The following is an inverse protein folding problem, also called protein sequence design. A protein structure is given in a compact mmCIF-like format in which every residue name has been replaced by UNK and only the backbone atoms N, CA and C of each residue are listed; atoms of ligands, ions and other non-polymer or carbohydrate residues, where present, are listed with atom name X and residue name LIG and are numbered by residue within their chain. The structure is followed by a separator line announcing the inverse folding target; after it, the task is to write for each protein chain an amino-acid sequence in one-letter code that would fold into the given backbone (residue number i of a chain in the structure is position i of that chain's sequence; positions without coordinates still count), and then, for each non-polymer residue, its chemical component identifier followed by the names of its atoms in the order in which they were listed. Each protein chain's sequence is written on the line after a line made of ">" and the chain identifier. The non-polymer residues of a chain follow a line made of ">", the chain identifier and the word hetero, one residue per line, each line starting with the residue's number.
data_IF_054267727310
#
_entry.id   IF_054267727310
#
_cell.length_a   1.000
_cell.length_b   1.000
_cell.length_c   1.000
_cell.angle_alpha   90.00
_cell.angle_beta   90.00
_cell.angle_gamma   90.00
#
_symmetry.space_group_name_H-M   'P 1'
#
loop_
_entity.id
_entity.type
_entity.pdbx_description
1 polymer ?
#
# COMPACT_ATOMS: atom_id res chain seq x y z
N UNK A 1 -15.03 -80.78 26.04
CA UNK A 1 -14.25 -80.73 24.73
C UNK A 1 -15.40 -79.68 24.36
N UNK A 2 -15.23 -79.01 24.42
CA UNK A 2 -16.49 -77.68 23.76
C UNK A 2 -15.50 -76.24 23.60
N UNK A 3 -14.01 -76.37 23.29
CA UNK A 3 -12.73 -75.08 23.41
C UNK A 3 -12.68 -75.18 21.39
N UNK A 4 -13.02 -75.46 21.06
CA UNK A 4 -12.04 -75.93 19.36
C UNK A 4 -13.03 -74.70 18.22
N UNK A 5 -13.88 -74.20 18.52
CA UNK A 5 -14.63 -73.44 17.94
C UNK A 5 -13.63 -71.64 18.22
N UNK A 6 -12.74 -71.74 18.70
CA UNK A 6 -11.65 -70.99 18.84
C UNK A 6 -11.76 -69.79 17.68
N UNK A 7 -12.13 -68.92 17.74
CA UNK A 7 -12.06 -67.68 17.26
C UNK A 7 -11.76 -67.18 16.24
N UNK A 8 -12.30 -67.75 15.13
CA UNK A 8 -11.89 -67.10 13.46
C UNK A 8 -12.38 -65.91 13.82
N UNK A 9 -11.96 -64.87 13.98
CA UNK A 9 -12.19 -63.42 13.94
C UNK A 9 -11.86 -63.46 12.50
N UNK A 10 -12.36 -62.89 11.35
CA UNK A 10 -12.10 -62.11 10.83
C UNK A 10 -10.92 -61.34 10.24
N UNK A 11 -10.01 -61.83 9.59
CA UNK A 11 -8.75 -60.55 9.56
C UNK A 11 -9.38 -59.30 9.10
N UNK A 12 -9.59 -58.29 9.57
CA UNK A 12 -10.04 -57.05 9.80
C UNK A 12 -8.96 -56.47 8.26
N UNK A 13 -9.74 -56.17 6.80
CA UNK A 13 -9.19 -55.86 6.05
C UNK A 13 -9.00 -54.30 6.21
N UNK A 14 -7.31 -54.40 6.46
CA UNK A 14 -7.00 -52.61 6.31
C UNK A 14 -7.36 -52.34 5.16
N UNK A 15 -8.38 -51.91 4.72
CA UNK A 15 -8.31 -50.60 3.60
C UNK A 15 -7.53 -50.15 3.23
N UNK A 16 -6.07 -50.79 2.06
CA UNK A 16 -5.51 -50.14 1.57
C UNK A 16 -5.61 -48.70 1.67
N UNK A 17 -5.00 -47.51 2.04
CA UNK A 17 -5.50 -45.86 1.47
C UNK A 17 -5.54 -46.23 0.06
N UNK A 18 -7.09 -45.48 0.10
CA UNK A 18 -7.37 -45.82 -2.11
C UNK A 18 -6.81 -45.06 -2.38
N UNK A 19 -6.13 -45.49 -3.73
CA UNK A 19 -5.19 -44.23 -4.49
C UNK A 19 -6.03 -43.14 -4.59
N UNK A 20 -7.36 -42.82 -4.18
CA UNK A 20 -8.42 -41.66 -3.91
C UNK A 20 -7.19 -40.56 -2.99
N UNK A 21 -6.87 -41.40 -1.85
CA UNK A 21 -6.68 -40.06 -0.99
C UNK A 21 -5.09 -39.55 -1.41
N UNK A 22 -3.97 -40.43 -2.42
CA UNK A 22 -2.77 -40.02 -2.55
C UNK A 22 -3.46 -38.85 -3.78
N UNK A 23 -4.33 -38.95 -4.93
CA UNK A 23 -4.59 -38.27 -5.50
C UNK A 23 -5.43 -37.31 -5.27
N UNK A 24 -6.27 -36.95 -3.93
CA UNK A 24 -6.77 -36.02 -3.61
C UNK A 24 -5.54 -34.83 -2.72
N UNK A 25 -4.37 -35.56 -2.26
CA UNK A 25 -3.48 -35.04 -1.24
C UNK A 25 -2.44 -34.29 -2.37
N UNK A 26 -2.44 -35.24 -3.95
CA UNK A 26 -1.91 -34.43 -5.02
C UNK A 26 -2.39 -32.74 -5.40
N UNK A 27 -3.74 -33.05 -6.00
CA UNK A 27 -4.48 -32.10 -5.85
C UNK A 27 -4.49 -31.34 -5.32
N UNK A 28 -4.68 -30.90 -3.38
CA UNK A 28 -4.42 -30.47 -2.46
C UNK A 28 -3.08 -29.58 -2.95
N UNK A 29 -1.85 -30.33 -3.23
CA UNK A 29 -0.89 -29.73 -3.09
C UNK A 29 -0.41 -29.08 -4.12
N UNK A 30 -1.35 -29.18 -5.49
CA UNK A 30 -1.12 -28.87 -7.17
C UNK A 30 -1.84 -27.53 -6.39
N UNK A 31 -3.05 -27.31 -6.34
CA UNK A 31 -3.82 -26.35 -5.45
C UNK A 31 -3.32 -24.98 -4.87
N UNK A 32 -2.50 -25.64 -3.68
CA UNK A 32 -1.63 -25.11 -3.00
C UNK A 32 -0.54 -24.06 -3.76
N UNK A 33 -0.12 -25.28 -4.42
CA UNK A 33 1.35 -24.38 -5.46
C UNK A 33 0.48 -23.06 -6.50
N UNK A 34 -0.36 -23.39 -6.80
CA UNK A 34 -1.32 -22.43 -7.45
C UNK A 34 -1.33 -21.02 -7.50
N UNK A 35 -1.95 -21.59 -5.55
CA UNK A 35 -2.01 -20.30 -4.54
C UNK A 35 -0.96 -19.07 -4.75
N UNK A 36 -0.12 -19.98 -4.26
CA UNK A 36 1.05 -19.51 -3.81
C UNK A 36 1.75 -18.67 -5.54
N UNK A 37 1.70 -19.18 -6.73
CA UNK A 37 1.84 -18.71 -7.84
C UNK A 37 1.04 -17.06 -7.79
N UNK A 38 -0.40 -17.62 -8.06
CA UNK A 38 -1.32 -16.41 -8.40
C UNK A 38 -1.24 -14.73 -7.21
N UNK A 39 -1.13 -15.60 -5.81
CA UNK A 39 -1.40 -14.46 -4.83
C UNK A 39 -0.57 -13.54 -4.89
N UNK A 40 0.64 -13.67 -5.24
CA UNK A 40 2.02 -12.49 -5.59
C UNK A 40 1.85 -11.31 -6.83
N UNK A 41 1.09 -12.19 -7.83
CA UNK A 41 0.91 -11.48 -9.01
C UNK A 41 -0.48 -11.09 -8.90
N UNK A 42 -1.57 -11.41 -8.42
CA UNK A 42 -2.31 -10.47 -7.76
C UNK A 42 -2.59 -8.89 -6.89
N UNK A 43 -1.26 -9.61 -6.22
CA UNK A 43 -1.03 -8.58 -4.95
C UNK A 43 -0.02 -7.16 -5.63
N UNK A 44 0.61 -7.55 -6.49
CA UNK A 44 1.45 -6.52 -7.51
C UNK A 44 0.44 -5.39 -8.26
N UNK A 45 0.08 -6.52 -9.48
CA UNK A 45 -1.15 -6.06 -10.23
C UNK A 45 -2.10 -5.34 -9.88
N UNK A 46 -3.22 -5.19 -8.16
CA UNK A 46 -3.49 -4.72 -7.73
C UNK A 46 -3.15 -3.35 -7.12
N UNK A 47 -1.99 -3.64 -6.48
CA UNK A 47 -0.99 -1.71 -6.04
C UNK A 47 -0.49 -1.22 -7.59
N UNK A 48 -0.21 -1.62 -8.79
CA UNK A 48 0.01 -1.16 -9.73
C UNK A 48 -1.51 -0.30 -10.23
N UNK A 49 -2.70 -1.10 -10.45
CA UNK A 49 -4.00 -0.47 -10.07
C UNK A 49 -3.81 0.44 -9.23
N UNK A 50 -3.92 0.58 -8.11
CA UNK A 50 -4.38 0.93 -7.24
C UNK A 50 -3.80 2.64 -7.07
N UNK A 51 -2.36 2.68 -7.56
CA UNK A 51 -1.52 3.39 -7.83
C UNK A 51 -1.85 3.94 -8.78
N UNK A 52 -2.17 3.44 -10.21
CA UNK A 52 -2.61 5.22 -11.20
C UNK A 52 -4.39 5.11 -10.76
N UNK A 53 -5.08 4.93 -10.17
CA UNK A 53 -6.17 5.44 -9.82
C UNK A 53 -6.07 6.41 -8.68
N UNK A 54 -5.14 6.42 -7.74
CA UNK A 54 -4.39 7.24 -7.08
C UNK A 54 -3.54 8.69 -7.94
N UNK A 55 -3.05 8.30 -8.48
CA UNK A 55 -2.60 9.59 -9.56
C UNK A 55 -3.81 10.22 -10.62
N UNK A 56 -4.44 9.53 -10.88
CA UNK A 56 -5.82 10.21 -11.37
C UNK A 56 -6.31 10.95 -10.49
N UNK A 57 -6.75 10.26 -9.45
CA UNK A 57 -7.44 10.99 -8.25
C UNK A 57 -6.49 12.28 -7.55
N UNK A 58 -5.63 12.37 -8.04
CA UNK A 58 -4.67 13.38 -6.81
C UNK A 58 -4.32 14.49 -8.09
N UNK A 59 -4.79 14.17 -9.75
CA UNK A 59 -4.83 15.04 -10.45
C UNK A 59 -5.80 15.73 -10.63
N UNK A 60 -6.92 15.07 -10.24
CA UNK A 60 -8.18 15.83 -10.48
C UNK A 60 -8.36 16.54 -9.03
N UNK A 61 -7.93 15.97 -7.86
CA UNK A 61 -8.34 17.49 -7.23
C UNK A 61 -7.12 18.33 -6.91
N UNK A 62 -5.77 17.92 -7.74
CA UNK A 62 -4.83 19.35 -7.46
C UNK A 62 -5.19 20.62 -8.54
N UNK A 63 -6.08 19.57 -9.86
CA UNK A 63 -6.76 20.01 -10.89
C UNK A 63 -8.04 21.37 -10.17
N UNK A 64 -9.11 20.74 -9.68
CA UNK A 64 -9.98 21.39 -8.64
C UNK A 64 -9.42 22.37 -7.70
N UNK A 65 -8.40 21.76 -6.65
CA UNK A 65 -8.34 23.31 -5.85
C UNK A 65 -7.29 24.30 -6.42
N UNK A 66 -6.27 24.08 -7.51
CA UNK A 66 -5.89 24.98 -8.33
C UNK A 66 -7.10 25.98 -8.55
N UNK A 67 -8.15 25.85 -9.00
CA UNK A 67 -9.01 26.70 -9.86
C UNK A 67 -10.13 27.64 -8.55
N UNK A 68 -10.24 26.84 -7.28
CA UNK A 68 -10.77 27.01 -5.89
C UNK A 68 -9.58 28.09 -4.87
N UNK A 69 -8.34 27.80 -5.22
CA UNK A 69 -7.35 28.58 -4.31
C UNK A 69 -7.41 27.91 -3.30
N UNK A 70 -7.64 26.54 -3.08
CA UNK A 70 -7.87 26.05 -1.74
C UNK A 70 -7.11 24.64 -1.41
N UNK A 71 -5.66 24.76 -2.00
CA UNK A 71 -4.33 24.07 -1.16
C UNK A 71 -3.75 24.57 -0.29
N UNK A 72 -4.33 23.81 0.65
CA UNK A 72 -3.49 24.23 2.22
C UNK A 72 -2.23 22.98 2.44
N UNK A 73 -1.47 23.47 3.28
CA UNK A 73 -0.36 22.08 3.47
C UNK A 73 -0.12 22.63 4.93
N UNK A 74 0.06 21.47 6.16
CA UNK A 74 0.57 21.61 7.32
C UNK A 74 1.80 20.51 7.38
N UNK A 75 3.14 21.50 7.57
CA UNK A 75 4.33 20.82 8.04
C UNK A 75 4.95 21.67 8.92
N UNK A 76 5.54 20.97 9.99
CA UNK A 76 5.99 21.05 11.25
C UNK A 76 4.96 22.21 12.28
N UNK A 77 3.71 21.76 11.99
CA UNK A 77 2.94 22.45 12.73
C UNK A 77 2.64 23.92 11.77
N UNK A 78 3.23 24.09 10.87
CA UNK A 78 2.88 25.87 10.04
C UNK A 78 1.48 24.93 8.86
N UNK A 79 0.61 26.26 8.95
CA UNK A 79 -0.33 26.19 7.97
C UNK A 79 0.42 27.29 6.91
N UNK A 80 0.42 26.37 5.88
CA UNK A 80 0.86 27.39 4.34
C UNK A 80 -0.03 27.08 3.32
N UNK A 81 -0.35 27.73 2.69
CA UNK A 81 -0.91 27.98 0.87
C UNK A 81 -0.09 27.74 -0.01
N UNK A 82 -0.84 26.26 -0.35
CA UNK A 82 0.16 25.98 -1.45
C UNK A 82 -0.43 26.16 -2.66
N UNK A 83 0.50 26.85 -3.47
CA UNK A 83 0.19 27.53 -4.53
C UNK A 83 0.14 26.65 -5.63
N UNK A 84 -0.81 26.70 -6.97
CA UNK A 84 -1.20 25.37 -7.46
C UNK A 84 0.16 24.93 -8.33
N UNK A 85 1.28 25.78 -8.62
CA UNK A 85 2.18 25.37 -9.37
C UNK A 85 3.08 24.39 -8.25
N UNK A 86 3.12 24.59 -7.12
CA UNK A 86 3.76 23.80 -6.10
C UNK A 86 2.91 22.64 -5.95
N UNK A 87 1.98 22.63 -5.72
CA UNK A 87 0.72 21.14 -5.86
C UNK A 87 1.48 20.28 -7.21
N UNK A 88 1.02 21.01 -8.23
CA UNK A 88 2.04 20.06 -9.63
C UNK A 88 3.67 19.95 -9.30
N UNK A 89 4.44 20.78 -8.50
CA UNK A 89 5.38 20.02 -8.80
C UNK A 89 5.56 18.82 -7.77
N UNK A 90 4.66 18.65 -6.78
CA UNK A 90 4.17 17.57 -5.63
C UNK A 90 3.69 16.56 -6.48
N UNK A 91 2.61 16.89 -7.21
CA UNK A 91 2.50 15.62 -8.30
C UNK A 91 3.36 14.97 -9.28
N UNK A 92 4.14 15.94 -9.87
CA UNK A 92 5.04 15.27 -10.89
C UNK A 92 5.96 14.71 -10.20
N UNK A 93 6.43 15.30 -8.83
CA UNK A 93 7.42 14.21 -8.03
C UNK A 93 6.78 13.02 -7.74
N UNK A 94 5.19 12.91 -7.47
CA UNK A 94 4.53 11.27 -7.28
C UNK A 94 4.70 10.68 -8.37
N UNK A 95 4.67 11.40 -9.40
CA UNK A 95 3.95 10.25 -10.63
C UNK A 95 5.66 9.92 -11.40
N UNK A 96 6.23 10.71 -10.93
CA UNK A 96 7.79 10.16 -11.88
C UNK A 96 8.43 9.13 -10.68
N UNK A 97 8.10 9.25 -9.49
CA UNK A 97 8.74 8.09 -8.97
C UNK A 97 7.75 6.63 -8.70
N UNK A 98 6.79 6.76 -8.96
CA UNK A 98 5.97 5.59 -9.42
C UNK A 98 5.60 5.34 -8.58
N UNK A 99 4.51 3.38 -8.55
CA UNK A 99 3.96 3.17 -7.47
C UNK A 99 4.70 2.81 -6.00
N UNK A 100 5.91 2.87 -6.47
CA UNK A 100 7.14 2.81 -4.93
C UNK A 100 6.49 1.10 -4.57
N UNK A 101 6.71 1.13 -3.38
CA UNK A 101 6.33 -0.49 -2.44
C UNK A 101 5.18 -0.27 -1.77
N UNK A 102 4.53 -1.55 -1.61
CA UNK A 102 3.80 -2.34 -1.05
C UNK A 102 3.56 -1.77 0.49
N UNK A 103 2.82 -0.68 0.92
CA UNK A 103 2.33 -0.24 2.44
C UNK A 103 2.61 -1.38 3.43
N UNK A 104 3.24 -1.34 4.42
CA UNK A 104 3.42 -2.10 6.04
C UNK A 104 2.05 -1.57 6.88
N UNK A 105 2.48 -1.61 7.82
CA UNK A 105 1.29 -1.04 8.41
C UNK A 105 1.42 0.80 8.31
N UNK A 106 0.79 1.72 8.80
CA UNK A 106 0.70 3.31 8.58
C UNK A 106 1.67 3.38 10.01
N UNK A 107 2.93 4.71 10.08
CA UNK A 107 3.32 5.02 10.66
C UNK A 107 2.59 5.67 12.03
N UNK A 108 2.33 5.21 13.29
CA UNK A 108 1.91 5.52 14.75
C UNK A 108 1.85 7.39 14.72
N UNK A 109 3.15 7.92 14.49
CA UNK A 109 3.74 9.44 14.80
C UNK A 109 2.90 9.98 13.61
N UNK A 110 2.56 11.34 14.34
CA UNK A 110 2.33 12.36 13.22
C UNK A 110 2.80 12.16 12.20
N UNK A 111 2.18 12.75 11.47
CA UNK A 111 2.70 12.88 9.75
C UNK A 111 4.10 14.40 9.85
N UNK A 112 4.98 14.11 8.63
CA UNK A 112 5.82 15.19 8.93
C UNK A 112 5.32 16.23 7.90
N UNK A 113 4.19 15.87 7.58
CA UNK A 113 3.42 17.09 6.48
C UNK A 113 2.03 16.52 6.12
N UNK A 114 1.04 16.70 5.59
CA UNK A 114 -0.17 17.18 5.29
C UNK A 114 -0.51 18.16 4.27
N UNK A 115 -0.86 17.38 3.22
CA UNK A 115 -1.73 18.16 1.95
C UNK A 115 -3.32 18.16 1.92
N UNK A 116 -3.77 19.13 2.09
CA UNK A 116 -5.69 19.50 2.14
C UNK A 116 -5.64 19.39 0.84
N UNK A 117 -6.12 19.05 -0.14
CA UNK A 117 -6.98 18.97 -0.97
C UNK A 117 -8.51 19.60 -0.90
N UNK A 118 -8.80 20.68 -0.93
CA UNK A 118 -9.68 20.83 0.29
C UNK A 118 -10.70 20.68 0.92
N UNK A 119 -11.20 20.38 1.17
CA UNK A 119 -12.17 19.50 2.06
C UNK A 119 -12.48 17.70 1.61
N UNK A 120 -12.22 17.28 0.72
CA UNK A 120 -12.59 16.42 0.11
C UNK A 120 -11.61 15.32 -0.22
N UNK A 121 -10.00 15.47 -0.07
CA UNK A 121 -8.82 14.93 -0.27
C UNK A 121 -7.99 15.48 0.49
N UNK A 122 -7.44 14.11 1.05
CA UNK A 122 -5.82 14.90 2.17
C UNK A 122 -5.06 13.64 1.94
N UNK A 123 -3.10 14.05 1.79
CA UNK A 123 -1.98 13.46 1.34
C UNK A 123 -1.73 13.86 2.62
N UNK A 124 -1.45 12.59 3.38
CA UNK A 124 -0.14 12.85 4.58
C UNK A 124 0.75 11.93 4.31
N UNK A 125 2.22 12.66 4.17
CA UNK A 125 3.25 11.59 4.28
C UNK A 125 4.61 12.00 5.94
N UNK A 126 5.13 10.33 5.57
CA UNK A 126 5.88 10.64 6.97
C UNK A 126 7.53 9.83 6.06
N UNK A 127 8.23 10.59 6.65
CA UNK A 127 9.69 10.42 6.40
C UNK A 127 9.57 8.67 7.31
N UNK A 128 10.36 7.70 6.36
CA UNK A 128 10.16 6.43 6.95
C UNK A 128 11.23 5.91 6.67
N UNK A 129 12.56 5.04 7.93
CA UNK A 129 13.79 4.34 8.02
C UNK A 129 13.33 2.99 7.25
N UNK A 130 13.84 2.98 5.86
CA UNK A 130 13.96 1.39 5.05
C UNK A 130 14.89 0.43 5.35
N UNK A 131 14.15 -0.88 5.50
CA UNK A 131 15.34 -1.70 6.11
C UNK A 131 16.25 -1.86 5.47
N UNK A 132 17.74 -2.29 5.59
CA UNK A 132 18.90 -2.41 5.79
C UNK A 132 19.24 -2.98 3.98
N UNK A 133 18.30 -4.36 3.59
CA UNK A 133 18.07 -4.54 2.63
C UNK A 133 17.42 -3.74 1.37
N UNK A 134 17.09 -2.35 1.55
CA UNK A 134 17.05 -1.64 0.67
C UNK A 134 18.34 -0.59 0.45
N UNK A 135 18.36 -0.83 -0.96
CA UNK A 135 19.91 0.20 -1.03
C UNK A 135 19.76 1.81 -0.97
N UNK A 136 18.65 2.18 -0.15
CA UNK A 136 18.60 3.31 0.19
C UNK A 136 17.62 3.49 1.39
N UNK A 137 18.57 3.96 2.83
CA UNK A 137 17.46 3.91 4.03
C UNK A 137 16.79 4.69 4.60
N UNK A 138 16.10 5.38 3.54
CA UNK A 138 15.36 6.40 3.57
C UNK A 138 14.34 6.39 2.57
N UNK A 139 12.87 6.43 3.03
CA UNK A 139 11.83 6.62 1.93
C UNK A 139 10.70 7.77 2.71
N UNK A 140 9.59 7.62 2.04
CA UNK A 140 8.32 8.40 2.49
C UNK A 140 7.11 7.68 2.20
N UNK A 141 6.49 7.47 3.66
CA UNK A 141 5.30 7.18 3.50
C UNK A 141 4.28 7.91 3.03
N UNK A 142 3.07 7.24 2.07
CA UNK A 142 2.34 8.42 1.56
C UNK A 142 1.11 7.65 1.25
N UNK A 143 0.44 8.60 2.39
CA UNK A 143 -1.75 8.22 2.55
C UNK A 143 -1.96 8.98 2.03
N UNK A 144 -2.79 8.63 1.20
CA UNK A 144 -4.34 9.34 0.40
C UNK A 144 -5.31 9.04 0.71
N UNK A 145 -6.65 10.23 1.41
CA UNK A 145 -7.69 9.32 1.79
C UNK A 145 -8.16 10.91 0.16
N UNK A 146 -9.45 10.18 -0.10
CA UNK A 146 -9.77 11.17 -1.17
C UNK A 146 -11.16 10.21 -1.58
N UNK A 147 -11.79 10.81 -2.94
CA UNK A 147 -13.44 10.35 -2.82
C UNK A 147 -13.14 9.26 -3.87
N UNK A 148 -12.58 9.24 -4.45
CA UNK A 148 -12.05 8.09 -5.03
C UNK A 148 -11.82 6.63 -4.45
N UNK A 149 -11.52 6.47 -3.00
CA UNK A 149 -10.67 5.73 -2.26
C UNK A 149 -9.44 6.23 -1.66
N UNK A 150 -9.20 5.30 -0.74
CA UNK A 150 -7.91 5.12 0.36
C UNK A 150 -6.45 4.49 -0.72
N UNK A 151 -5.57 5.19 -0.43
CA UNK A 151 -4.44 4.54 -1.41
C UNK A 151 -3.39 4.60 -0.26
N UNK A 152 -2.91 4.14 0.08
CA UNK A 152 -0.77 3.93 0.70
C UNK A 152 -0.19 3.00 0.05
N UNK A 153 1.25 3.92 0.07
CA UNK A 153 2.25 3.47 -0.49
C UNK A 153 3.87 3.72 -0.08
N UNK A 154 4.97 3.32 0.10
CA UNK A 154 5.93 3.47 0.37
C UNK A 154 6.94 4.14 -0.61
N UNK A 155 7.32 5.53 -0.95
CA UNK A 155 8.42 5.95 -1.87
C UNK A 155 9.75 5.64 -1.60
N UNK A 156 10.39 4.44 -1.94
CA UNK A 156 11.75 4.51 -1.90
C UNK A 156 12.54 5.71 -2.41
N UNK A 157 13.98 5.79 -1.82
CA UNK A 157 15.20 6.06 -2.17
C UNK A 157 14.84 7.74 -2.12
N UNK A 158 14.02 8.65 -1.52
CA UNK A 158 13.68 9.98 -1.29
C UNK A 158 13.12 9.95 0.26
N UNK A 159 13.98 11.20 0.23
CA UNK A 159 13.80 11.59 1.80
C UNK A 159 12.61 12.31 1.65
N UNK A 160 12.08 13.03 2.34
CA UNK A 160 11.35 14.19 2.74
C UNK A 160 11.53 15.15 2.24
N UNK A 161 13.32 15.75 2.08
CA UNK A 161 13.59 16.79 1.44
C UNK A 161 13.39 17.29 -0.10
N UNK A 162 12.56 15.66 -0.57
CA UNK A 162 12.39 15.92 -2.04
C UNK A 162 11.18 16.74 -2.27
N UNK A 163 10.16 16.79 -1.51
CA UNK A 163 8.63 17.71 -1.16
C UNK A 163 8.94 18.83 -0.59
N UNK A 164 10.00 19.06 0.49
CA UNK A 164 10.33 20.00 1.81
C UNK A 164 10.56 21.46 0.11
N UNK A 165 11.08 21.56 -0.94
CA UNK A 165 11.54 22.57 -1.82
C UNK A 165 9.71 22.96 -1.81
N UNK A 166 8.57 22.34 -2.41
CA UNK A 166 7.77 22.65 -2.84
C UNK A 166 6.44 23.00 -1.84
N UNK A 167 7.19 22.41 -0.62
CA UNK A 167 6.41 22.93 0.59
C UNK A 167 6.89 23.80 1.66
N UNK A 168 7.89 24.30 1.53
CA UNK A 168 8.65 25.40 2.18
C UNK A 168 7.74 26.45 2.01
N UNK A 169 8.00 27.04 3.65
CA UNK A 169 7.68 28.84 4.03
C UNK A 169 8.36 29.69 2.88
N UNK A 170 9.19 29.55 2.29
CA UNK A 170 9.61 30.38 1.68
C UNK A 170 9.48 30.34 0.10
N UNK A 171 8.31 29.39 -0.44
CA UNK A 171 7.64 29.41 -1.66
C UNK A 171 5.92 29.85 -1.29
N UNK A 172 6.04 29.40 -0.44
CA UNK A 172 4.26 29.27 0.10
C UNK A 172 4.10 30.67 1.30
N UNK A 173 3.10 31.19 1.38
CA UNK A 173 2.85 32.34 2.30
C UNK A 173 2.06 31.41 3.08
N UNK A 174 2.25 31.92 4.24
CA UNK A 174 1.53 31.47 5.61
C UNK A 174 0.13 31.17 5.02
N UNK A 175 -1.35 30.30 5.55
CA UNK A 175 -2.22 30.34 5.42
C UNK A 175 -2.73 31.70 6.78
N UNK A 176 -3.51 32.95 6.11
CA UNK A 176 -3.97 33.56 6.44
C UNK A 176 -5.34 32.99 6.66
N UNK A 177 -6.94 33.01 7.76
CA UNK A 177 -7.80 32.81 7.72
C UNK A 177 -8.68 33.97 7.41
#
# INVERSE_FOLDING_TARGET
>A
MADLYEQITPPQQRKAPSGQWKLLVLLAIGLILLLLCIVPVARILGHQYGYKRFVSALSTQTYQCYYQDNLRAEVDGTSLRITGDNAYVVYNAISALGPGKLPGNPPQETPDAVLYYGDEAMMKLWSVALSQADRRPSGVYVEFDGPEGDFSYIINGKDMSYFSAALSPEKNPAWEE
#
